data_IF_438243397974
#
_entry.id   IF_438243397974
#
_cell.length_a   1.000
_cell.length_b   1.000
_cell.length_c   1.000
_cell.angle_alpha   90.00
_cell.angle_beta   90.00
_cell.angle_gamma   90.00
#
_symmetry.space_group_name_H-M   'P 1'
#
loop_
_entity.id
_entity.type
_entity.pdbx_description
1 polymer ?
#
# COMPACT_ATOMS: atom_id res chain seq x y z
N UNK A 1 3.34 -11.72 -8.86
CA UNK A 1 3.08 -13.29 -9.62
C UNK A 1 1.55 -13.27 -9.81
N UNK A 2 0.97 -14.10 -8.82
CA UNK A 2 -0.76 -14.69 -9.24
C UNK A 2 -1.85 -13.91 -8.54
N UNK A 3 -2.19 -12.52 -8.80
CA UNK A 3 -2.49 -11.58 -8.53
C UNK A 3 -3.49 -12.04 -7.48
N UNK A 4 -2.59 -12.58 -6.23
CA UNK A 4 -3.44 -11.98 -4.50
C UNK A 4 -3.59 -10.97 -3.80
N UNK A 5 -2.93 -10.15 -4.44
CA UNK A 5 -3.18 -8.54 -3.71
C UNK A 5 -4.38 -7.84 -4.15
N UNK A 6 -4.86 -8.39 -5.03
CA UNK A 6 -6.33 -7.90 -5.51
C UNK A 6 -7.25 -8.06 -5.02
N UNK A 7 -7.11 -9.15 -4.02
CA UNK A 7 -8.08 -10.09 -2.98
C UNK A 7 -8.53 -9.04 -2.15
N UNK A 8 -7.22 -8.13 -1.45
CA UNK A 8 -7.62 -7.06 -0.71
C UNK A 8 -7.06 -5.38 -1.45
N UNK A 9 -6.74 -5.02 -2.18
CA UNK A 9 -6.81 -4.17 -3.13
C UNK A 9 -8.04 -3.27 -3.45
N UNK A 10 -8.61 -4.48 -4.24
CA UNK A 10 -10.21 -4.24 -5.07
C UNK A 10 -11.20 -3.60 -3.97
N UNK A 11 -11.24 -4.59 -2.95
CA UNK A 11 -11.86 -4.21 -1.80
C UNK A 11 -12.01 -2.94 -1.12
N UNK A 12 -10.16 -2.32 -0.71
CA UNK A 12 -10.30 -1.14 -0.47
C UNK A 12 -10.58 -0.22 -1.01
N UNK A 13 -11.26 -0.03 -2.31
CA UNK A 13 -11.51 0.58 -3.21
C UNK A 13 -13.10 1.04 -3.38
N UNK A 14 -13.62 -0.34 -3.18
CA UNK A 14 -14.83 -0.27 -3.30
C UNK A 14 -15.85 0.13 -1.80
N UNK A 15 -14.98 0.01 -0.66
CA UNK A 15 -15.18 0.29 0.84
C UNK A 15 -14.51 2.31 1.10
N UNK A 16 -15.40 2.65 2.27
CA UNK A 16 -14.85 4.10 2.22
C UNK A 16 -14.35 3.78 3.76
N UNK A 17 -13.37 4.22 4.05
CA UNK A 17 -12.23 3.99 5.06
C UNK A 17 -10.58 3.94 4.07
N UNK A 18 -9.89 3.73 5.36
CA UNK A 18 -8.73 3.32 4.90
C UNK A 18 -8.29 1.39 5.16
N UNK A 19 -7.54 0.51 4.07
CA UNK A 19 -7.46 -0.34 4.10
C UNK A 19 -5.74 -0.71 4.40
N UNK A 20 -5.34 -0.81 6.02
CA UNK A 20 -4.06 -1.36 6.59
C UNK A 20 -3.70 -2.82 5.79
N UNK A 21 -2.38 -2.90 5.24
CA UNK A 21 -2.06 -4.27 5.11
C UNK A 21 -0.62 -4.17 5.62
N UNK A 22 -0.37 -5.27 5.97
CA UNK A 22 1.25 -5.44 6.98
C UNK A 22 1.75 -6.55 6.22
N UNK A 23 3.19 -5.61 5.49
CA UNK A 23 4.12 -6.81 5.27
C UNK A 23 5.13 -6.89 5.98
N UNK A 24 5.93 -7.63 5.58
CA UNK A 24 6.95 -8.18 6.15
C UNK A 24 8.30 -7.58 5.52
N UNK A 25 8.65 -7.38 4.35
CA UNK A 25 9.66 -6.63 3.55
C UNK A 25 9.06 -5.25 2.75
N UNK A 26 10.33 -4.56 3.59
CA UNK A 26 10.12 -2.85 2.82
C UNK A 26 10.30 -2.84 1.39
N UNK A 27 11.13 -3.75 0.60
CA UNK A 27 11.08 -3.66 -0.53
C UNK A 27 9.29 -4.25 -1.48
N UNK A 28 8.83 -5.33 -0.81
CA UNK A 28 7.15 -5.62 -1.06
C UNK A 28 6.35 -4.58 -0.97
N UNK A 29 6.97 -3.47 0.65
CA UNK A 29 5.36 -2.15 0.48
C UNK A 29 6.16 -1.20 -0.20
N UNK A 30 7.39 -1.24 -1.01
CA UNK A 30 7.61 -0.07 -2.14
C UNK A 30 7.28 -0.64 -3.66
N UNK A 31 7.45 -2.04 -3.59
CA UNK A 31 6.78 -2.96 -5.08
C UNK A 31 5.15 -2.63 -5.11
N UNK A 32 4.20 -2.82 -3.72
CA UNK A 32 2.71 -2.41 -3.68
C UNK A 32 2.33 -1.41 -4.31
N UNK A 33 3.14 -0.42 -3.04
CA UNK A 33 2.96 1.15 -3.17
C UNK A 33 2.84 2.05 -4.51
N UNK A 34 4.38 1.75 -5.27
CA UNK A 34 3.96 2.03 -6.72
C UNK A 34 3.55 1.14 -7.77
N UNK A 35 2.87 0.43 -8.02
CA UNK A 35 1.81 -0.10 -8.56
C UNK A 35 0.65 0.16 -8.40
N UNK A 36 0.48 0.82 -7.26
CA UNK A 36 -0.65 1.96 -6.68
C UNK A 36 -0.49 2.84 -7.30
N UNK A 37 0.35 3.77 -7.36
CA UNK A 37 0.59 4.97 -7.36
C UNK A 37 0.46 4.96 -8.94
N UNK A 38 1.02 4.02 -9.89
CA UNK A 38 0.87 4.32 -10.98
C UNK A 38 -0.65 3.68 -11.76
N UNK A 39 -1.36 3.09 -11.00
CA UNK A 39 -2.89 2.85 -11.25
C UNK A 39 -3.46 4.16 -10.39
N UNK A 40 -2.66 5.68 -10.41
CA UNK A 40 -3.22 6.78 -9.70
C UNK A 40 -3.94 6.52 -8.36
N UNK A 41 -4.03 5.39 -7.97
CA UNK A 41 -4.78 5.34 -6.45
C UNK A 41 -4.22 5.26 -5.31
N UNK A 42 -4.18 6.37 -4.79
CA UNK A 42 -3.79 6.90 -3.26
C UNK A 42 -3.17 5.55 -2.35
N UNK A 43 -2.41 5.31 -1.79
CA UNK A 43 -1.45 4.25 -1.19
C UNK A 43 -0.18 5.01 -0.59
N UNK A 44 0.27 4.80 0.37
CA UNK A 44 1.82 5.16 1.44
C UNK A 44 2.40 4.15 2.40
N UNK A 45 3.42 3.78 2.53
CA UNK A 45 4.25 3.15 3.03
C UNK A 45 4.90 3.51 4.10
N UNK A 46 4.52 3.15 5.60
CA UNK A 46 4.98 3.70 6.44
C UNK A 46 6.42 2.09 6.66
N UNK A 47 7.07 3.06 7.19
CA UNK A 47 8.51 2.44 7.52
C UNK A 47 9.35 2.71 8.57
N UNK A 48 10.41 1.89 9.16
CA UNK A 48 11.47 3.14 10.01
C UNK A 48 12.32 3.93 9.67
N UNK A 49 12.49 3.73 8.37
CA UNK A 49 13.36 5.14 7.64
C UNK A 49 12.15 6.20 6.97
N UNK A 50 11.01 6.14 7.39
CA UNK A 50 10.21 7.05 7.18
C UNK A 50 10.35 8.21 8.08
N UNK A 51 10.20 9.38 7.01
CA UNK A 51 10.11 10.99 8.15
C UNK A 51 9.23 11.29 8.95
N UNK A 52 9.42 11.70 10.11
CA UNK A 52 7.82 12.20 11.17
C UNK A 52 7.44 13.24 10.23
N UNK A 53 7.62 13.96 8.93
CA UNK A 53 6.65 14.43 8.22
C UNK A 53 5.45 13.22 7.33
N UNK A 54 5.96 12.44 7.22
CA UNK A 54 5.55 11.23 6.43
C UNK A 54 4.70 10.21 6.95
N UNK A 55 4.74 10.58 8.69
CA UNK A 55 4.42 9.54 9.86
C UNK A 55 3.03 10.65 10.23
N UNK A 56 3.03 11.81 9.13
CA UNK A 56 1.58 12.53 10.23
C UNK A 56 0.58 12.62 9.22
#
# INVERSE_FOLDING_TARGET
GGGKSLCYQLPALLKPGVTLVISPLVALMHDQVFSLEQAQIKAYALTASSTPEENR
#
